data_IF_986972438643
#
_entry.id   IF_986972438643
#
_cell.length_a   1.000
_cell.length_b   1.000
_cell.length_c   1.000
_cell.angle_alpha   90.00
_cell.angle_beta   90.00
_cell.angle_gamma   90.00
#
_symmetry.space_group_name_H-M   'P 1'
#
loop_
_entity.id
_entity.type
_entity.pdbx_description
1 polymer ?
#
# COMPACT_ATOMS: atom_id res chain seq x y z
N UNK A 1 -30.21 0.04 2.21
CA UNK A 1 -30.85 1.08 3.29
C UNK A 1 -29.76 2.31 3.36
N UNK A 2 -30.30 3.52 3.46
CA UNK A 2 -29.56 4.59 3.11
C UNK A 2 -28.88 5.28 4.72
N UNK A 3 -27.81 5.32 4.80
CA UNK A 3 -27.42 5.99 5.98
C UNK A 3 -26.13 7.05 6.21
N UNK A 4 -25.53 8.14 6.83
CA UNK A 4 -24.54 9.03 6.82
C UNK A 4 -23.48 8.16 7.46
N UNK A 5 -21.73 8.02 7.07
CA UNK A 5 -20.88 7.78 7.83
C UNK A 5 -20.37 8.93 8.57
N UNK A 6 -19.52 8.23 9.03
CA UNK A 6 -18.57 9.69 9.89
C UNK A 6 -18.34 11.14 9.06
N UNK A 7 -17.82 10.56 8.06
CA UNK A 7 -17.68 11.61 7.16
C UNK A 7 -18.50 11.93 6.44
N UNK A 8 -19.72 12.23 6.48
CA UNK A 8 -21.09 13.09 6.24
C UNK A 8 -21.56 12.40 5.02
N UNK A 9 -20.97 11.51 4.30
CA UNK A 9 -21.18 10.88 2.89
C UNK A 9 -22.21 9.91 3.45
N UNK A 10 -23.28 9.83 2.36
CA UNK A 10 -23.97 9.13 2.21
C UNK A 10 -24.15 7.69 1.81
N UNK A 11 -24.15 6.67 2.22
CA UNK A 11 -24.13 5.36 1.96
C UNK A 11 -25.27 4.30 1.55
N UNK A 12 -25.58 3.72 0.95
CA UNK A 12 -26.47 2.61 0.59
C UNK A 12 -25.77 1.19 1.37
N UNK A 13 -26.31 0.48 2.26
CA UNK A 13 -25.67 -0.83 3.03
C UNK A 13 -27.06 -1.68 2.47
N UNK A 14 -26.98 -2.86 2.15
CA UNK A 14 -27.71 -3.87 1.71
C UNK A 14 -26.82 -4.85 2.70
N UNK A 15 -27.85 -5.17 3.49
CA UNK A 15 -26.94 -6.47 5.09
C UNK A 15 -28.40 -7.94 4.34
N UNK A 16 -27.85 -8.78 4.48
CA UNK A 16 -28.55 -10.34 5.15
C UNK A 16 -27.98 -10.69 6.18
N UNK A 17 -29.00 -11.60 6.93
CA UNK A 17 -28.65 -11.41 8.47
C UNK A 17 -29.72 -13.35 8.42
N UNK A 18 -28.61 -13.59 9.43
CA UNK A 18 -29.32 -15.29 9.49
C UNK A 18 -29.44 -15.08 10.90
N UNK A 19 -31.07 -15.65 11.11
CA UNK A 19 -31.04 -15.41 12.68
C UNK A 19 -32.01 -17.03 12.88
N UNK A 20 -31.56 -17.85 14.17
CA UNK A 20 -32.48 -18.66 14.80
C UNK A 20 -33.05 -18.59 15.99
N UNK A 21 -34.34 -18.94 16.38
CA UNK A 21 -35.09 -18.40 17.65
C UNK A 21 -35.08 -19.82 18.35
N UNK A 22 -35.15 -19.15 19.57
CA UNK A 22 -35.11 -20.50 20.51
C UNK A 22 -36.71 -20.88 20.64
N UNK A 23 -37.02 -22.00 20.65
CA UNK A 23 -38.53 -22.74 20.97
C UNK A 23 -38.79 -23.15 22.58
N UNK A 24 -37.89 -22.82 23.15
CA UNK A 24 -37.54 -22.85 24.78
C UNK A 24 -38.35 -21.39 25.26
N UNK A 25 -38.01 -20.32 24.45
CA UNK A 25 -38.06 -19.09 24.96
C UNK A 25 -39.46 -18.53 24.25
N UNK A 26 -40.29 -18.73 23.70
CA UNK A 26 -41.11 -18.72 22.27
C UNK A 26 -42.40 -18.04 23.32
N UNK A 27 -42.79 -18.05 24.15
CA UNK A 27 -43.55 -17.95 25.10
C UNK A 27 -43.42 -16.31 25.50
N UNK A 28 -42.17 -16.35 25.75
CA UNK A 28 -41.94 -14.58 26.23
C UNK A 28 -41.46 -13.56 24.61
N UNK A 29 -40.64 -14.45 23.85
CA UNK A 29 -41.09 -13.69 22.67
C UNK A 29 -42.25 -13.32 22.51
N UNK A 30 -43.56 -13.75 22.21
CA UNK A 30 -44.96 -13.80 21.71
C UNK A 30 -45.37 -12.79 22.64
N UNK A 31 -45.23 -12.79 23.84
CA UNK A 31 -45.61 -11.89 24.52
C UNK A 31 -45.07 -10.00 24.24
N UNK A 32 -43.82 -10.12 24.28
CA UNK A 32 -42.86 -8.63 23.84
C UNK A 32 -43.18 -8.56 22.72
N UNK A 33 -43.17 -9.50 21.25
CA UNK A 33 -43.59 -8.67 19.95
C UNK A 33 -44.85 -8.75 19.48
N UNK A 34 -45.88 -9.00 20.09
CA UNK A 34 -47.26 -9.37 20.33
C UNK A 34 -47.46 -9.88 19.03
N UNK A 35 -48.53 -8.94 17.93
CA UNK A 35 -48.79 -9.13 16.47
C UNK A 35 -47.83 -8.99 15.46
N UNK A 36 -46.52 -8.44 15.98
CA UNK A 36 -45.36 -8.12 14.76
C UNK A 36 -44.90 -8.55 14.26
N UNK A 37 -44.58 -9.01 13.13
CA UNK A 37 -43.67 -10.07 12.26
C UNK A 37 -42.24 -9.62 12.93
N UNK A 38 -41.79 -11.12 12.97
CA UNK A 38 -40.43 -10.92 14.41
C UNK A 38 -39.26 -10.20 12.80
N UNK A 39 -39.83 -10.87 11.85
CA UNK A 39 -38.70 -10.38 10.43
C UNK A 39 -38.15 -8.98 10.71
N UNK A 40 -39.72 -8.16 11.00
CA UNK A 40 -39.72 -6.48 10.41
C UNK A 40 -39.09 -5.93 11.93
N UNK A 41 -38.92 -6.65 13.13
CA UNK A 41 -38.57 -6.07 14.05
C UNK A 41 -36.65 -6.24 14.09
N UNK A 42 -36.62 -7.67 13.86
CA UNK A 42 -34.75 -7.75 13.54
C UNK A 42 -34.23 -6.65 12.82
N UNK A 43 -35.06 -6.32 11.53
CA UNK A 43 -34.86 -5.66 10.36
C UNK A 43 -34.47 -4.35 10.76
N UNK A 44 -35.56 -3.70 11.80
CA UNK A 44 -35.35 -2.33 12.10
C UNK A 44 -34.63 -2.10 12.75
N UNK A 45 -34.33 -2.79 14.03
CA UNK A 45 -33.43 -3.08 14.97
C UNK A 45 -32.00 -2.92 14.56
N UNK A 46 -31.70 -3.55 13.71
CA UNK A 46 -30.48 -3.93 13.03
C UNK A 46 -29.96 -2.75 11.78
N UNK A 47 -31.10 -2.28 11.00
CA UNK A 47 -31.20 -0.95 10.63
C UNK A 47 -30.22 0.47 11.72
N UNK A 48 -30.99 0.38 12.79
CA UNK A 48 -30.90 1.27 14.21
C UNK A 48 -29.41 1.03 14.44
N UNK A 49 -28.78 -0.23 14.56
CA UNK A 49 -27.66 -0.59 15.05
C UNK A 49 -26.79 -0.08 14.34
N UNK A 50 -26.81 -0.74 12.70
CA UNK A 50 -26.31 -0.54 11.21
C UNK A 50 -25.91 1.23 11.52
N UNK A 51 -26.69 2.09 11.42
CA UNK A 51 -26.43 3.07 11.33
C UNK A 51 -25.67 4.21 12.87
N UNK A 52 -25.61 3.33 13.99
CA UNK A 52 -24.81 4.02 14.99
C UNK A 52 -23.09 3.46 14.47
N UNK A 53 -23.22 2.06 14.06
CA UNK A 53 -22.00 1.91 13.98
C UNK A 53 -21.26 2.27 12.53
N UNK A 54 -22.05 2.53 11.52
CA UNK A 54 -22.13 3.33 10.87
C UNK A 54 -21.42 5.13 10.53
N UNK A 55 -21.75 5.03 11.42
CA UNK A 55 -21.17 6.76 12.21
C UNK A 55 -19.95 6.79 12.76
N UNK A 56 -18.95 5.26 13.15
CA UNK A 56 -18.08 5.84 14.00
C UNK A 56 -16.97 5.16 12.65
N UNK A 57 -17.31 4.34 11.41
CA UNK A 57 -16.36 4.48 10.28
C UNK A 57 -16.48 5.23 9.49
N UNK A 58 -15.47 5.69 8.74
CA UNK A 58 -15.34 6.25 7.34
C UNK A 58 -15.62 5.07 6.35
N UNK A 59 -16.42 6.22 5.30
CA UNK A 59 -16.89 5.50 4.56
C UNK A 59 -15.76 4.58 3.63
N UNK A 60 -14.62 4.88 3.58
CA UNK A 60 -14.00 4.02 2.43
C UNK A 60 -13.00 3.06 3.47
N UNK A 61 -13.40 2.77 4.60
CA UNK A 61 -13.05 1.82 5.55
C UNK A 61 -13.88 0.17 5.46
N UNK A 62 -15.02 1.02 5.57
CA UNK A 62 -16.31 -0.52 5.30
C UNK A 62 -16.27 -1.19 3.97
N UNK A 63 -15.58 -0.24 2.72
CA UNK A 63 -15.27 -1.30 1.88
C UNK A 63 -14.08 -2.02 1.41
N UNK A 64 -13.10 -1.83 2.11
CA UNK A 64 -11.77 -2.37 2.00
C UNK A 64 -11.80 -3.41 2.95
N UNK A 65 -10.75 -2.87 4.51
CA UNK A 65 -10.84 -3.88 5.16
C UNK A 65 -11.80 -3.86 6.75
N UNK A 66 -12.33 -2.87 6.62
CA UNK A 66 -13.76 -3.03 8.13
C UNK A 66 -15.10 -3.83 7.84
N UNK A 67 -15.41 -4.19 6.25
CA UNK A 67 -16.35 -4.97 5.89
C UNK A 67 -16.21 -6.18 7.43
N UNK A 68 -15.77 -7.03 7.43
CA UNK A 68 -15.54 -8.32 8.37
C UNK A 68 -16.05 -7.96 9.53
N UNK A 69 -14.85 -6.53 10.58
CA UNK A 69 -14.80 -6.48 11.90
C UNK A 69 -16.46 -5.52 12.13
N UNK A 70 -16.93 -4.64 10.82
CA UNK A 70 -18.39 -4.48 11.06
C UNK A 70 -19.41 -5.04 10.84
N UNK A 71 -19.05 -6.25 10.66
CA UNK A 71 -20.34 -7.63 10.30
C UNK A 71 -20.17 -8.37 12.01
N UNK A 72 -19.32 -8.40 12.40
CA UNK A 72 -19.20 -9.03 13.86
C UNK A 72 -19.58 -8.35 14.23
N UNK A 73 -18.96 -7.11 14.99
CA UNK A 73 -19.48 -5.74 15.47
C UNK A 73 -20.72 -5.64 15.40
N UNK A 74 -22.13 -5.35 14.55
CA UNK A 74 -22.96 -5.71 13.97
C UNK A 74 -23.77 -6.78 14.84
N UNK A 75 -22.88 -8.36 14.44
CA UNK A 75 -23.67 -9.33 14.99
C UNK A 75 -23.66 -9.45 16.16
N UNK A 76 -22.51 -8.98 16.89
CA UNK A 76 -22.21 -8.84 18.62
C UNK A 76 -23.34 -8.07 19.35
N UNK A 77 -23.68 -6.79 18.59
CA UNK A 77 -24.27 -5.68 19.29
C UNK A 77 -26.03 -6.28 19.30
N UNK A 78 -26.27 -7.10 18.30
CA UNK A 78 -27.75 -7.84 17.54
C UNK A 78 -27.47 -8.68 18.66
N UNK A 79 -27.15 -9.64 18.85
CA UNK A 79 -26.92 -10.92 20.00
C UNK A 79 -27.04 -10.36 21.47
N UNK A 80 -26.63 -9.23 21.80
CA UNK A 80 -26.67 -8.69 23.26
C UNK A 80 -27.94 -8.12 23.49
N UNK A 81 -28.65 -7.02 22.51
CA UNK A 81 -30.15 -6.97 22.69
C UNK A 81 -30.92 -8.61 22.19
N UNK A 82 -31.12 -9.11 21.68
CA UNK A 82 -32.13 -10.16 21.66
C UNK A 82 -31.52 -11.48 22.37
N UNK A 83 -30.20 -11.35 23.32
CA UNK A 83 -30.50 -12.31 24.04
C UNK A 83 -31.47 -13.08 25.07
N UNK A 84 -32.36 -11.58 25.44
CA UNK A 84 -33.03 -11.45 26.83
C UNK A 84 -34.33 -12.03 25.73
N UNK A 85 -34.50 -12.38 24.70
CA UNK A 85 -35.65 -12.82 23.71
C UNK A 85 -35.31 -13.86 22.80
N UNK A 86 -34.50 -14.45 23.11
CA UNK A 86 -34.28 -16.21 22.73
C UNK A 86 -33.85 -15.55 21.39
N UNK A 87 -33.55 -14.89 20.20
CA UNK A 87 -33.41 -14.96 19.38
C UNK A 87 -31.87 -14.65 19.30
N UNK A 88 -30.98 -16.22 18.52
CA UNK A 88 -29.60 -15.70 18.33
C UNK A 88 -29.42 -15.25 16.66
N UNK A 89 -28.55 -14.38 16.57
CA UNK A 89 -28.10 -14.08 15.18
C UNK A 89 -26.56 -15.20 15.20
N UNK A 90 -27.10 -16.15 13.83
CA UNK A 90 -26.02 -16.74 13.78
C UNK A 90 -24.90 -15.87 12.78
N UNK A 91 -25.12 -15.20 11.69
CA UNK A 91 -24.05 -14.51 11.11
C UNK A 91 -25.12 -13.27 10.39
N UNK A 92 -24.66 -11.87 10.28
CA UNK A 92 -24.40 -10.82 9.22
C UNK A 92 -23.58 -10.46 8.20
N UNK A 93 -23.78 -10.12 7.15
CA UNK A 93 -23.17 -10.41 6.36
C UNK A 93 -23.69 -9.03 5.35
N UNK A 94 -22.74 -8.56 4.73
CA UNK A 94 -22.72 -7.28 3.82
C UNK A 94 -22.79 -7.30 1.96
N UNK A 95 -23.34 -7.56 1.64
CA UNK A 95 -24.63 -8.40 0.26
C UNK A 95 -24.00 -7.18 -0.72
N UNK A 96 -24.40 -5.93 -0.85
CA UNK A 96 -23.81 -4.55 -1.22
C UNK A 96 -23.76 -3.57 -0.80
N UNK A 97 -22.82 -2.75 -1.18
CA UNK A 97 -22.64 -1.01 -0.66
C UNK A 97 -23.24 -0.26 -2.22
N UNK A 98 -23.55 0.32 -1.91
CA UNK A 98 -24.24 1.19 -3.15
C UNK A 98 -23.95 2.69 -2.31
N UNK A 99 -22.53 2.69 -3.48
CA UNK A 99 -21.76 4.14 -3.47
C UNK A 99 -22.59 5.41 -3.65
N UNK A 100 -22.74 6.68 -3.14
CA UNK A 100 -23.09 7.64 -4.13
C UNK A 100 -21.42 7.75 -5.28
N UNK A 101 -22.33 9.15 -6.25
CA UNK A 101 -21.17 9.98 -6.81
C UNK A 101 -20.38 10.47 -6.43
N UNK A 102 -20.37 10.91 -5.33
CA UNK A 102 -19.48 11.41 -4.50
C UNK A 102 -18.68 10.85 -3.64
N UNK A 103 -19.35 9.73 -3.34
CA UNK A 103 -18.38 9.20 -2.25
C UNK A 103 -16.92 8.04 -3.70
N UNK A 104 -17.79 7.59 -4.56
CA UNK A 104 -16.72 7.25 -5.38
C UNK A 104 -15.58 7.90 -5.75
N UNK A 105 -15.97 9.54 -6.09
CA UNK A 105 -15.07 10.97 -6.37
C UNK A 105 -14.13 10.68 -5.11
N UNK A 106 -14.90 10.83 -4.02
CA UNK A 106 -13.71 10.55 -2.59
C UNK A 106 -12.54 9.33 -2.21
N UNK A 107 -13.31 7.93 -3.10
CA UNK A 107 -12.74 6.96 -3.12
C UNK A 107 -11.34 7.34 -3.94
N UNK A 108 -11.67 7.92 -5.44
CA UNK A 108 -10.75 8.23 -6.07
C UNK A 108 -9.23 9.32 -5.91
N UNK A 109 -9.92 10.25 -5.00
CA UNK A 109 -8.78 11.20 -4.58
C UNK A 109 -8.26 10.70 -3.72
N UNK A 110 -8.40 9.97 -2.67
CA UNK A 110 -7.86 9.21 -1.66
C UNK A 110 -7.35 8.07 -2.66
N UNK A 111 -7.50 7.70 -2.73
CA UNK A 111 -6.52 6.61 -4.11
C UNK A 111 -5.41 7.06 -4.57
N UNK A 112 -5.75 8.22 -5.40
CA UNK A 112 -4.84 9.30 -5.73
C UNK A 112 -3.73 9.62 -5.13
N UNK A 113 -4.52 10.51 -3.69
CA UNK A 113 -3.28 10.70 -2.75
C UNK A 113 -2.24 9.69 -2.16
N UNK A 114 -3.07 8.63 -1.89
CA UNK A 114 -1.86 7.39 -1.45
C UNK A 114 -1.13 6.68 -2.79
N UNK A 115 -1.64 6.89 -3.90
CA UNK A 115 -0.62 6.65 -4.69
C UNK A 115 0.33 7.84 -5.02
N UNK A 116 -0.12 9.02 -4.89
CA UNK A 116 1.06 9.88 -5.19
C UNK A 116 2.26 9.89 -3.58
N UNK A 117 1.56 10.14 -2.80
CA UNK A 117 2.47 9.90 -1.19
C UNK A 117 3.34 8.19 -1.69
N UNK A 118 3.05 7.17 -1.77
CA UNK A 118 3.76 6.32 -1.97
C UNK A 118 5.06 6.37 -3.46
N UNK A 119 4.58 6.83 -4.41
CA UNK A 119 5.30 7.38 -5.13
C UNK A 119 6.64 8.49 -4.86
N UNK A 120 5.98 9.36 -4.14
CA UNK A 120 6.97 10.22 -3.51
C UNK A 120 7.88 10.10 -2.41
N UNK A 121 7.90 8.02 -1.57
CA UNK A 121 8.29 7.85 -1.02
C UNK A 121 9.33 6.99 -1.41
N UNK A 122 9.12 6.64 -2.46
CA UNK A 122 9.79 5.68 -3.63
C UNK A 122 10.86 6.19 -4.40
N UNK A 123 10.12 7.60 -4.73
CA UNK A 123 11.09 8.88 -5.15
C UNK A 123 12.27 9.67 -4.33
N UNK A 124 12.16 9.35 -3.05
CA UNK A 124 12.74 10.18 -1.97
C UNK A 124 13.71 9.19 -1.81
N UNK A 125 13.43 7.54 -1.75
CA UNK A 125 13.82 6.38 -1.18
C UNK A 125 15.26 5.77 -2.45
N UNK A 126 14.70 6.43 -3.40
CA UNK A 126 15.77 6.22 -4.80
C UNK A 126 16.46 6.97 -4.73
N UNK A 127 16.44 8.52 -4.67
CA UNK A 127 17.20 9.64 -4.51
C UNK A 127 18.28 9.51 -3.59
N UNK A 128 17.66 8.50 -2.19
CA UNK A 128 18.95 8.36 -1.28
C UNK A 128 19.99 7.55 -1.41
N UNK A 129 19.41 6.45 -2.29
CA UNK A 129 19.76 5.01 -2.83
C UNK A 129 21.06 5.98 -3.82
N UNK A 130 20.48 6.76 -4.57
CA UNK A 130 21.79 6.77 -5.42
C UNK A 130 22.88 7.69 -5.31
N UNK A 131 22.27 8.93 -4.13
CA UNK A 131 23.12 9.84 -3.11
C UNK A 131 24.07 8.92 -2.34
N UNK A 132 23.89 7.25 -1.93
CA UNK A 132 24.88 6.83 -1.04
C UNK A 132 25.54 6.22 -2.26
N UNK A 133 24.89 5.68 -3.23
CA UNK A 133 26.24 4.99 -4.98
C UNK A 133 26.89 5.91 -5.27
N UNK A 134 26.59 7.33 -5.13
CA UNK A 134 27.89 8.33 -5.79
C UNK A 134 28.70 8.41 -4.78
N UNK A 135 28.70 8.34 -3.08
CA UNK A 135 29.63 8.31 -2.26
C UNK A 135 30.48 7.36 -1.93
N UNK A 136 30.10 6.12 -1.97
CA UNK A 136 30.67 4.97 -2.09
C UNK A 136 31.33 5.27 -3.62
N UNK A 137 31.03 5.49 -5.03
CA UNK A 137 31.98 5.32 -6.02
C UNK A 137 32.87 6.21 -6.07
N UNK A 138 32.47 7.76 -5.26
CA UNK A 138 33.60 8.53 -5.19
C UNK A 138 34.54 8.57 -4.03
N UNK A 139 34.27 7.49 -2.86
CA UNK A 139 35.40 7.01 -2.20
C UNK A 139 36.33 5.98 -2.55
N UNK A 140 35.33 4.82 -3.52
CA UNK A 140 36.04 3.86 -4.15
C UNK A 140 37.42 4.47 -5.24
N UNK A 141 37.12 5.35 -6.04
CA UNK A 141 37.96 6.73 -7.05
C UNK A 141 38.98 6.74 -6.04
N UNK A 142 38.62 7.25 -5.12
CA UNK A 142 39.52 8.00 -3.92
C UNK A 142 40.61 7.04 -3.59
N UNK A 143 39.61 5.93 -3.26
CA UNK A 143 40.55 5.03 -2.41
C UNK A 143 41.81 4.14 -3.66
N UNK A 144 41.48 4.06 -4.97
CA UNK A 144 41.93 3.49 -6.32
C UNK A 144 43.27 4.33 -6.61
N UNK A 145 42.86 5.64 -6.74
CA UNK A 145 44.01 6.50 -7.42
C UNK A 145 45.19 6.66 -5.78
N UNK A 146 44.86 6.74 -4.44
CA UNK A 146 45.76 6.69 -3.53
C UNK A 146 46.84 5.09 -4.19
N UNK A 147 46.03 3.80 -3.87
CA UNK A 147 46.56 2.68 -4.18
C UNK A 147 47.83 3.07 -5.34
N UNK A 148 46.98 3.81 -6.69
CA UNK A 148 47.70 4.14 -8.13
C UNK A 148 48.97 4.88 -7.76
N UNK A 149 48.87 5.71 -6.79
CA UNK A 149 49.77 6.81 -6.05
C UNK A 149 51.11 6.13 -5.17
N UNK A 150 50.82 5.60 -4.13
CA UNK A 150 51.87 4.31 -3.82
C UNK A 150 52.07 3.31 -4.40
N UNK A 151 51.68 3.15 -5.44
CA UNK A 151 52.56 1.71 -6.32
C UNK A 151 53.20 2.57 -7.09
N UNK A 152 52.90 3.76 -7.77
CA UNK A 152 53.77 4.24 -8.77
C UNK A 152 54.76 5.24 -7.73
N UNK A 153 54.50 5.80 -6.98
CA UNK A 153 56.16 6.13 -5.93
C UNK A 153 56.80 5.08 -5.47
N UNK A 154 56.37 4.18 -5.36
CA UNK A 154 57.47 3.28 -5.06
C UNK A 154 58.07 2.36 -6.35
N UNK A 155 57.71 2.73 -7.69
CA UNK A 155 58.60 1.81 -8.76
C UNK A 155 57.71 2.83 -9.90
N UNK A 156 58.95 3.95 -9.94
CA UNK A 156 58.58 5.36 -11.40
C UNK A 156 58.74 4.86 -12.53
N UNK A 157 59.64 3.38 -12.89
CA UNK A 157 59.24 2.52 -14.34
C UNK A 157 58.20 2.03 -14.74
N UNK A 158 57.62 2.38 -13.59
CA UNK A 158 55.85 1.57 -13.76
C UNK A 158 54.91 2.40 -14.36
N UNK A 159 54.99 3.49 -14.75
CA UNK A 159 54.57 4.64 -15.76
C UNK A 159 55.05 4.22 -17.03
N UNK A 160 56.11 4.05 -17.28
CA UNK A 160 56.85 3.36 -18.65
C UNK A 160 55.76 2.54 -19.06
N UNK A 161 55.89 1.30 -18.25
CA UNK A 161 55.56 0.12 -18.63
C UNK A 161 53.93 0.16 -18.89
N UNK A 162 52.63 0.92 -18.34
CA UNK A 162 51.50 1.02 -18.30
C UNK A 162 51.38 1.85 -19.91
N UNK A 163 52.41 2.85 -19.91
CA UNK A 163 52.31 3.58 -21.05
C UNK A 163 52.51 3.15 -22.18
N UNK A 164 53.45 1.70 -22.34
CA UNK A 164 54.07 1.17 -23.72
C UNK A 164 52.34 -0.14 -23.74
N UNK A 165 52.07 -0.62 -22.58
CA UNK A 165 50.52 -1.67 -22.31
C UNK A 165 49.18 -0.98 -23.07
N UNK A 166 49.01 0.05 -22.90
CA UNK A 166 47.64 0.90 -22.75
C UNK A 166 48.44 1.21 -24.72
N UNK A 167 49.41 1.67 -25.28
CA UNK A 167 49.53 2.08 -26.61
C UNK A 167 49.84 0.66 -27.25
N UNK A 168 50.08 -0.79 -26.79
CA UNK A 168 50.35 -1.75 -27.48
C UNK A 168 49.21 -1.96 -28.29
N UNK A 169 48.25 -1.33 -27.22
CA UNK A 169 46.56 -2.69 -27.93
C UNK A 169 45.42 -1.93 -28.64
N UNK A 170 46.39 0.07 -29.18
CA UNK A 170 46.30 1.06 -29.62
C UNK A 170 46.71 1.12 -30.93
N UNK A 171 47.70 0.57 -31.42
CA UNK A 171 48.89 0.91 -32.26
C UNK A 171 48.34 -0.13 -33.34
N UNK A 172 47.64 0.47 -34.40
CA UNK A 172 47.33 0.05 -35.60
C UNK A 172 49.07 0.03 -36.52
N UNK A 173 49.57 -0.85 -36.59
CA UNK A 173 50.72 -0.82 -37.25
C UNK A 173 50.11 -0.83 -39.36
N UNK A 174 50.45 0.32 -39.14
CA UNK A 174 50.17 0.76 -40.83
C UNK A 174 51.76 0.63 -41.68
N UNK A 175 52.11 -0.69 -41.59
CA UNK A 175 53.64 -1.05 -42.55
C UNK A 175 53.39 -0.01 -43.74
N UNK A 176 53.93 0.84 -43.71
CA UNK A 176 54.25 1.70 -45.18
C UNK A 176 55.86 1.65 -45.51
N UNK A 177 56.06 0.88 -46.69
CA UNK A 177 57.88 0.70 -46.94
C UNK A 177 57.89 1.48 -47.55
N UNK A 178 58.85 2.74 -46.75
CA UNK A 178 59.67 3.53 -46.94
C UNK A 178 60.24 3.96 -45.74
N UNK A 179 61.59 3.91 -45.98
CA UNK A 179 62.42 4.07 -44.86
C UNK A 179 62.92 5.97 -44.80
N UNK A 180 61.81 6.58 -43.57
CA UNK A 180 62.31 8.08 -43.38
C UNK A 180 61.98 8.36 -42.03
N UNK A 181 63.06 8.38 -40.72
CA UNK A 181 63.34 8.92 -39.77
C UNK A 181 62.28 10.27 -39.19
N UNK A 182 61.22 10.24 -38.55
CA UNK A 182 60.70 11.38 -37.59
C UNK A 182 61.71 11.45 -36.81
N UNK A 183 62.58 12.48 -36.24
CA UNK A 183 63.24 13.13 -35.28
C UNK A 183 61.77 14.24 -34.67
N UNK A 184 61.70 13.27 -33.78
CA UNK A 184 60.96 14.43 -32.91
C UNK A 184 61.66 15.45 -32.02
N UNK A 185 62.04 16.26 -33.03
CA UNK A 185 62.66 17.78 -32.21
C UNK A 185 61.54 18.01 -30.91
N UNK A 186 62.46 18.57 -29.52
CA UNK A 186 61.89 18.89 -28.60
C UNK A 186 61.05 20.64 -28.70
N UNK A 187 60.26 20.90 -28.56
CA UNK A 187 59.63 22.01 -27.93
C UNK A 187 58.76 22.14 -26.29
#
# INVERSE_FOLDING_TARGET
MWSSSADGIQIGLDLRIWYSIDTSNIINLHKLLGNSNYSQIIESETKSITKIELSKYQAAEIWTTAKKEFSENIRNALNEKFRNYGIYINSVSIEEVKATPEFLKTIEEIAISKQKAEKLKYEIQSEELEAQKRKIQAQSKAQEIEIIAKALSQNPKYIDYLYVDKLSDKVQVIISDKPNFINLEKK
#
